data_IF_366380789497
#
_entry.id   IF_366380789497
#
_cell.length_a   1.000
_cell.length_b   1.000
_cell.length_c   1.000
_cell.angle_alpha   90.00
_cell.angle_beta   90.00
_cell.angle_gamma   90.00
#
_symmetry.space_group_name_H-M   'P 1'
#
loop_
_entity.id
_entity.type
_entity.pdbx_description
1 polymer ?
#
# COMPACT_ATOMS: atom_id res chain seq x y z
N UNK A 1 3.33 1.76 13.96
CA UNK A 1 2.56 1.15 13.14
C UNK A 1 3.10 1.00 12.04
N UNK A 2 2.82 0.46 11.16
CA UNK A 2 2.66 0.39 9.66
C UNK A 2 0.94 0.39 9.38
N UNK A 3 0.88 1.61 8.15
CA UNK A 3 -0.77 1.67 7.37
C UNK A 3 -0.77 0.79 6.36
N UNK A 4 -1.74 -0.43 6.12
CA UNK A 4 -1.85 -0.90 4.95
C UNK A 4 -2.79 -0.99 4.19
N UNK A 5 -3.12 0.07 3.06
CA UNK A 5 -4.45 0.26 2.22
C UNK A 5 -4.35 -1.05 1.08
N UNK A 6 -4.28 -1.77 1.21
CA UNK A 6 -4.02 -3.13 0.03
C UNK A 6 -5.49 -3.41 -1.02
N UNK A 7 -6.24 -2.77 -0.46
CA UNK A 7 -7.67 -2.26 -1.80
C UNK A 7 -7.62 -0.96 -2.85
N UNK A 8 -8.35 -0.97 -3.50
CA UNK A 8 -8.47 -0.15 -4.38
C UNK A 8 -9.98 -0.44 -5.14
N UNK A 9 -10.68 1.05 -5.55
CA UNK A 9 -11.73 0.49 -6.34
C UNK A 9 -11.37 -0.01 -8.12
N UNK A 10 -10.40 0.21 -8.10
CA UNK A 10 -10.37 0.09 -9.64
C UNK A 10 -9.14 -1.56 -9.55
N UNK A 11 -9.57 -2.65 -10.27
CA UNK A 11 -9.20 -3.98 -10.04
C UNK A 11 -7.25 -3.53 -11.26
N UNK A 12 -7.13 -2.26 -11.92
CA UNK A 12 -6.21 -2.00 -12.47
C UNK A 12 -4.91 -1.01 -11.23
N UNK A 13 -5.48 -0.75 -10.18
CA UNK A 13 -4.85 -0.29 -9.13
C UNK A 13 -4.70 -1.28 -8.14
N UNK A 14 -5.34 -2.37 -8.30
CA UNK A 14 -5.13 -2.98 -6.73
C UNK A 14 -3.54 -4.13 -7.42
N UNK A 15 -2.97 -3.75 -6.42
CA UNK A 15 -1.90 -4.35 -6.27
C UNK A 15 -2.52 -5.52 -6.02
N UNK A 16 -2.06 -7.14 -5.87
CA UNK A 16 -2.11 -8.20 -5.31
C UNK A 16 -2.36 -7.96 -3.49
N UNK A 17 -3.12 -8.16 -2.82
CA UNK A 17 -3.38 -7.74 -1.44
C UNK A 17 -2.41 -8.85 -0.81
N UNK A 18 -1.75 -10.09 -1.02
CA UNK A 18 -1.49 -10.67 -0.59
C UNK A 18 0.12 -10.54 -0.76
N UNK A 19 0.55 -10.02 -1.24
CA UNK A 19 1.63 -9.54 -1.40
C UNK A 19 2.10 -7.72 -1.44
N UNK A 20 0.54 -7.18 -0.50
CA UNK A 20 0.97 -6.09 0.63
C UNK A 20 0.92 -6.83 2.34
N UNK A 21 0.75 -8.13 2.21
CA UNK A 21 1.01 -9.30 3.17
C UNK A 21 1.86 -8.94 3.36
N UNK A 22 2.64 -9.64 2.31
CA UNK A 22 4.48 -10.12 2.70
C UNK A 22 5.19 -8.97 3.16
N UNK A 23 4.71 -8.13 2.05
CA UNK A 23 5.81 -6.48 2.94
C UNK A 23 5.51 -6.19 4.10
N UNK A 24 4.15 -6.54 4.83
CA UNK A 24 3.45 -6.19 6.06
C UNK A 24 4.55 -6.93 6.94
N UNK A 25 4.43 -8.18 6.64
CA UNK A 25 4.94 -9.14 7.49
C UNK A 25 6.50 -8.97 7.72
N UNK A 26 6.97 -8.51 6.55
CA UNK A 26 8.80 -8.25 6.71
C UNK A 26 9.21 -7.20 7.52
N UNK A 27 8.29 -6.35 7.27
CA UNK A 27 8.60 -4.71 8.48
C UNK A 27 8.03 -5.38 9.53
N UNK A 28 7.23 -5.69 10.07
CA UNK A 28 6.92 -6.05 11.70
C UNK A 28 8.31 -7.29 11.82
N UNK A 29 8.55 -8.14 11.03
CA UNK A 29 9.92 -8.94 10.89
C UNK A 29 11.01 -7.92 11.78
N UNK A 30 11.37 -6.47 11.03
CA UNK A 30 12.15 -5.63 11.63
C UNK A 30 11.95 -4.76 12.63
N UNK A 31 10.55 -4.41 12.99
CA UNK A 31 10.25 -4.12 14.01
C UNK A 31 9.27 -4.43 14.64
N UNK A 32 9.59 -5.35 15.73
CA UNK A 32 8.76 -6.16 16.71
C UNK A 32 8.41 -5.36 17.27
N UNK A 33 8.05 -4.43 17.72
CA UNK A 33 7.25 -3.50 18.39
C UNK A 33 5.97 -2.54 17.66
N UNK A 34 5.85 -2.95 16.39
CA UNK A 34 4.95 -2.19 15.43
C UNK A 34 3.67 -3.27 15.31
N UNK A 35 3.08 -2.15 14.96
CA UNK A 35 1.48 -3.30 14.53
C UNK A 35 1.46 -3.18 13.39
N UNK A 36 0.68 -3.72 12.50
CA UNK A 36 0.15 -3.75 11.51
C UNK A 36 -1.51 -3.22 11.32
N UNK A 37 -2.02 -2.28 10.59
CA UNK A 37 -3.29 -1.74 10.73
C UNK A 37 -3.79 -2.18 9.11
N UNK A 38 -4.27 -2.49 9.03
CA UNK A 38 -5.27 -3.05 7.39
C UNK A 38 -6.24 -2.08 7.55
N UNK A 39 -6.76 -1.66 6.45
CA UNK A 39 -7.35 -0.21 6.32
C UNK A 39 -7.96 -0.71 5.15
N UNK A 40 -9.15 -1.15 5.11
CA UNK A 40 -10.11 -1.38 4.21
C UNK A 40 -11.88 -0.89 4.93
N UNK A 41 -12.86 -0.48 3.64
CA UNK A 41 -13.75 -0.51 4.15
C UNK A 41 -14.43 -1.68 4.33
N UNK A 42 -16.42 -2.13 5.16
CA UNK A 42 -16.72 -2.54 5.05
C UNK A 42 -16.85 -3.67 4.06
N UNK A 43 -17.21 -2.99 3.20
CA UNK A 43 -17.37 -3.61 1.31
C UNK A 43 -15.52 -3.95 1.09
N UNK A 44 -15.01 -3.87 1.36
CA UNK A 44 -13.59 -4.21 0.83
C UNK A 44 -12.71 -5.28 1.51
N UNK A 45 -13.29 -5.77 3.10
CA UNK A 45 -13.14 -6.80 3.92
C UNK A 45 -12.64 -8.19 2.51
N UNK A 46 -13.70 -8.29 2.15
CA UNK A 46 -12.68 -9.40 0.91
C UNK A 46 -11.77 -9.74 0.37
N UNK A 47 -11.76 -8.25 -0.58
CA UNK A 47 -10.62 -8.18 -1.11
C UNK A 47 -9.57 -7.75 -0.62
N UNK A 48 -9.38 -7.50 0.63
CA UNK A 48 -8.74 -7.33 1.82
C UNK A 48 -7.83 -8.46 2.32
N UNK A 49 -9.02 -9.42 2.65
CA UNK A 49 -8.65 -11.03 3.16
C UNK A 49 -7.27 -11.71 2.63
N UNK A 50 -6.73 -11.41 1.47
CA UNK A 50 -5.64 -11.93 1.05
C UNK A 50 -4.13 -11.94 2.18
N UNK A 51 -4.58 -10.09 2.04
CA UNK A 51 -3.10 -9.53 2.86
C UNK A 51 -3.15 -9.90 4.36
N UNK A 52 -4.65 -9.97 5.01
CA UNK A 52 -4.47 -10.84 6.53
C UNK A 52 -4.12 -12.25 6.89
N UNK A 53 -4.71 -12.93 5.55
CA UNK A 53 -4.17 -14.20 5.68
C UNK A 53 -2.49 -14.71 5.75
N UNK A 54 -1.98 -13.42 4.91
CA UNK A 54 -0.36 -13.65 4.64
C UNK A 54 0.28 -12.97 6.10
N UNK A 55 -0.36 -12.41 6.63
CA UNK A 55 0.45 -11.66 8.22
C UNK A 55 -0.44 -12.96 9.02
N UNK A 56 -1.30 -13.33 9.20
CA UNK A 56 -1.38 -14.20 10.32
C UNK A 56 -0.92 -15.66 9.85
N UNK A 57 -0.30 -16.73 9.03
CA UNK A 57 0.38 -17.44 8.41
C UNK A 57 2.31 -17.06 8.73
N UNK A 58 2.35 -15.62 8.41
CA UNK A 58 3.71 -15.14 8.66
C UNK A 58 3.86 -15.27 10.46
N UNK A 59 2.81 -15.48 11.25
CA UNK A 59 2.75 -15.79 12.56
C UNK A 59 2.85 -14.05 13.52
N UNK A 60 1.92 -12.98 12.67
CA UNK A 60 1.44 -11.78 13.17
C UNK A 60 0.28 -11.68 13.37
N UNK A 61 -0.39 -12.82 13.31
CA UNK A 61 -2.28 -12.62 14.16
C UNK A 61 -2.66 -11.56 15.35
N UNK A 62 -1.53 -11.47 16.03
CA UNK A 62 -1.72 -10.76 17.48
C UNK A 62 -1.55 -9.22 17.23
N UNK A 63 -0.71 -8.53 16.32
CA UNK A 63 -0.46 -7.58 15.61
C UNK A 63 -1.25 -6.86 14.69
N UNK A 64 -1.91 -7.52 14.44
CA UNK A 64 -2.91 -6.86 13.29
C UNK A 64 -3.98 -6.50 13.39
N UNK A 65 -4.30 -5.42 13.21
CA UNK A 65 -5.43 -4.71 13.49
C UNK A 65 -6.31 -4.43 12.39
N UNK A 66 -7.87 -4.64 11.78
CA UNK A 66 -8.63 -3.89 10.92
C UNK A 66 -9.69 -2.83 11.45
N UNK A 67 -8.92 -1.95 11.44
CA UNK A 67 -10.02 -0.80 11.94
C UNK A 67 -11.14 -0.02 11.23
N UNK A 68 -12.63 -0.54 12.05
CA UNK A 68 -13.50 0.62 11.34
C UNK A 68 -13.30 2.09 11.44
N UNK A 69 -13.36 2.87 10.50
CA UNK A 69 -13.08 4.08 10.56
C UNK A 69 -13.78 5.19 9.77
N UNK A 70 -14.47 6.24 10.30
CA UNK A 70 -14.75 7.10 9.23
C UNK A 70 -13.51 8.01 8.68
N UNK A 71 -13.96 9.08 7.89
CA UNK A 71 -12.80 9.75 7.38
C UNK A 71 -11.69 10.27 8.29
N UNK A 72 -12.41 11.14 9.16
CA UNK A 72 -11.41 11.75 10.21
C UNK A 72 -10.78 10.79 11.04
N UNK A 73 -11.42 9.79 11.35
CA UNK A 73 -10.50 8.87 12.26
C UNK A 73 -9.44 8.00 11.16
N UNK A 74 -9.95 8.03 9.90
CA UNK A 74 -8.31 7.42 8.90
C UNK A 74 -7.86 8.69 8.48
N UNK A 75 -7.65 9.86 8.69
CA UNK A 75 -6.98 10.71 8.89
C UNK A 75 -6.11 10.82 9.89
N UNK A 76 -6.58 10.43 11.11
CA UNK A 76 -6.34 10.88 12.71
C UNK A 76 -5.54 9.30 12.81
N UNK A 77 -5.74 8.28 12.16
CA UNK A 77 -4.56 7.20 12.11
C UNK A 77 -3.33 7.26 11.04
N UNK A 78 -3.90 7.74 10.15
CA UNK A 78 -2.78 8.16 9.21
C UNK A 78 -1.68 8.86 9.18
N UNK A 79 -2.10 10.14 9.93
CA UNK A 79 -1.40 11.28 10.82
C UNK A 79 -0.41 10.78 11.69
N UNK A 80 -0.59 9.84 11.90
CA UNK A 80 0.42 8.69 13.20
C UNK A 80 0.98 7.65 12.89
N UNK A 81 0.92 6.83 11.68
CA UNK A 81 1.55 6.08 10.83
C UNK A 81 2.60 6.48 10.95
N UNK A 82 3.81 5.16 11.21
CA UNK A 82 5.39 5.17 10.88
C UNK A 82 5.60 4.97 9.82
N UNK A 83 4.96 4.40 8.79
CA UNK A 83 4.52 4.14 7.44
C UNK A 83 3.45 3.93 7.00
N UNK A 84 3.18 4.04 5.57
CA UNK A 84 2.28 3.90 4.86
C UNK A 84 2.60 2.64 3.89
N UNK A 85 1.88 2.23 3.57
CA UNK A 85 1.75 0.49 2.12
C UNK A 85 0.51 1.04 1.71
N UNK A 86 0.60 1.13 0.50
CA UNK A 86 -0.47 1.17 -0.62
C UNK A 86 -0.63 1.51 -2.08
N UNK A 87 -2.21 1.19 -2.20
CA UNK A 87 -2.31 1.87 -3.52
C UNK A 87 -2.74 3.25 -4.53
N UNK A 88 -2.23 3.49 -5.59
CA UNK A 88 -3.05 4.76 -6.04
C UNK A 88 -4.55 5.00 -5.31
N UNK A 89 -4.80 5.54 -4.75
CA UNK A 89 -6.25 5.53 -3.64
C UNK A 89 -6.32 6.80 -2.68
N UNK A 90 -7.45 7.30 -2.36
CA UNK A 90 -7.53 8.60 -1.07
C UNK A 90 -6.53 8.27 0.08
N UNK A 91 -6.06 7.24 0.72
CA UNK A 91 -5.85 6.65 2.02
C UNK A 91 -3.99 7.48 1.73
N UNK A 92 -3.30 7.11 0.31
CA UNK A 92 -2.29 7.53 -0.05
C UNK A 92 -2.12 9.30 0.28
N UNK A 93 -3.09 9.87 -0.54
CA UNK A 93 -3.09 11.19 -0.70
C UNK A 93 -3.22 11.87 0.88
N UNK A 94 -3.62 11.31 2.32
CA UNK A 94 -4.10 11.21 3.69
C UNK A 94 -2.63 11.29 3.89
N UNK A 95 -2.05 10.47 3.99
CA UNK A 95 -0.50 10.30 4.12
C UNK A 95 0.55 11.41 3.73
N UNK A 96 0.13 11.71 2.75
CA UNK A 96 1.16 12.55 2.36
C UNK A 96 1.12 13.89 2.69
N UNK A 97 -0.34 14.24 2.98
CA UNK A 97 -0.80 15.50 3.80
C UNK A 97 -0.25 15.30 5.21
N UNK A 98 -0.22 14.63 5.70
CA UNK A 98 0.43 14.48 6.83
C UNK A 98 2.20 14.25 7.07
N UNK A 99 2.69 14.55 5.79
CA UNK A 99 3.84 14.21 5.42
C UNK A 99 4.65 12.77 6.11
N UNK A 100 3.70 11.74 5.79
CA UNK A 100 4.19 10.34 6.57
C UNK A 100 4.99 9.81 5.38
N UNK A 101 5.84 9.03 5.85
CA UNK A 101 6.86 7.90 5.10
C UNK A 101 5.82 7.00 4.61
N UNK A 102 5.98 7.36 3.18
CA UNK A 102 4.80 6.45 1.99
C UNK A 102 5.93 5.23 1.06
N UNK A 103 5.28 4.28 0.95
CA UNK A 103 5.60 3.48 -0.39
C UNK A 103 4.26 2.81 -0.81
N UNK A 104 3.86 3.06 -2.15
CA UNK A 104 2.61 3.14 -3.29
C UNK A 104 3.01 2.64 -4.39
N UNK A 105 2.13 1.56 -4.57
CA UNK A 105 2.06 1.10 -5.76
C UNK A 105 1.66 1.27 -6.96
N UNK A 106 2.13 1.91 -7.94
CA UNK A 106 0.91 2.31 -9.29
C UNK A 106 1.18 1.22 -10.68
N UNK A 107 -0.04 1.13 -11.06
CA UNK A 107 -0.75 0.64 -12.19
C UNK A 107 -0.42 1.41 -13.03
N UNK A 108 -1.51 1.50 -14.23
CA UNK A 108 -1.22 2.36 -15.61
C UNK A 108 -1.51 3.89 -15.77
N UNK A 109 -1.83 4.23 -14.33
CA UNK A 109 -1.72 5.79 -14.05
C UNK A 109 -0.25 6.44 -13.97
N UNK A 110 -0.62 7.38 -13.76
CA UNK A 110 0.53 8.22 -14.45
C UNK A 110 0.97 9.02 -13.28
N UNK A 111 2.01 8.45 -12.54
CA UNK A 111 2.02 9.38 -10.93
C UNK A 111 2.71 10.35 -11.00
N UNK A 112 3.04 11.01 -12.20
CA UNK A 112 3.65 12.87 -11.92
C UNK A 112 2.11 13.55 -12.65
N UNK A 113 1.18 13.03 -12.47
CA UNK A 113 0.05 13.69 -12.39
C UNK A 113 -1.31 13.41 -11.66
N UNK A 114 -1.08 11.61 -10.87
CA UNK A 114 -1.69 12.14 -9.72
C UNK A 114 -1.36 10.90 -8.50
N UNK A 115 0.30 11.03 -8.70
CA UNK A 115 0.94 10.42 -6.95
C UNK A 115 1.22 11.42 -6.44
N UNK A 116 2.04 10.78 -5.65
CA UNK A 116 2.57 11.41 -4.43
C UNK A 116 3.14 13.29 -4.80
N UNK A 117 2.54 13.90 -4.21
CA UNK A 117 3.23 15.58 -4.35
C UNK A 117 4.13 15.48 -3.73
N UNK A 118 5.32 15.85 -4.81
CA UNK A 118 6.62 15.98 -4.47
C UNK A 118 7.66 14.76 -3.99
N UNK A 119 7.02 13.83 -4.34
CA UNK A 119 7.68 12.35 -3.59
C UNK A 119 8.03 11.18 -4.70
N UNK A 120 8.26 11.59 -6.02
CA UNK A 120 8.10 10.69 -7.01
C UNK A 120 9.18 8.94 -6.80
N UNK A 121 10.26 9.44 -5.85
CA UNK A 121 10.91 8.06 -4.70
C UNK A 121 10.31 7.48 -4.43
N UNK A 122 9.14 8.03 -3.83
CA UNK A 122 8.14 6.32 -3.02
C UNK A 122 7.45 5.92 -3.96
N UNK A 123 7.32 6.03 -4.92
CA UNK A 123 6.49 5.28 -6.11
C UNK A 123 6.80 3.78 -6.72
N UNK A 124 6.40 3.16 -6.02
CA UNK A 124 6.84 1.24 -7.30
C UNK A 124 5.75 1.16 -8.46
N UNK A 125 6.69 1.62 -9.68
CA UNK A 125 5.10 2.01 -10.84
C UNK A 125 5.52 0.52 -11.66
N UNK A 126 4.72 -0.29 -12.26
CA UNK A 126 4.58 -1.45 -12.79
C UNK A 126 5.58 -1.16 -14.11
N UNK A 127 6.21 -1.93 -14.40
CA UNK A 127 6.91 -1.89 -15.74
C UNK A 127 6.52 -2.03 -17.22
N UNK A 128 6.35 -1.02 -17.85
CA UNK A 128 5.62 -1.44 -19.19
C UNK A 128 6.11 -0.34 -20.47
N UNK A 129 5.20 -0.72 -21.25
CA UNK A 129 5.28 0.80 -22.29
C UNK A 129 4.01 1.39 -22.55
N UNK A 130 4.64 2.90 -23.06
CA UNK A 130 3.46 3.87 -23.04
C UNK A 130 2.35 3.44 -23.48
N UNK A 131 2.50 2.38 -24.93
CA UNK A 131 1.14 1.59 -25.39
C UNK A 131 0.05 1.26 -24.13
N UNK A 132 1.11 0.41 -23.64
CA UNK A 132 0.38 -0.53 -22.12
C UNK A 132 -0.09 0.76 -21.42
N UNK A 133 0.36 1.78 -21.12
CA UNK A 133 -0.20 2.23 -20.31
C UNK A 133 -1.57 3.16 -20.06
N UNK A 134 -1.28 3.51 -21.62
CA UNK A 134 -2.45 3.80 -22.37
C UNK A 134 -3.66 2.62 -22.59
N UNK A 135 -3.37 1.75 -22.85
CA UNK A 135 -4.48 0.21 -23.03
C UNK A 135 -5.03 0.42 -22.15
N UNK A 136 -3.68 0.20 -20.40
CA UNK A 136 -4.51 -0.87 -19.03
C UNK A 136 -5.16 0.90 -18.49
N UNK A 137 -5.11 2.07 -19.08
CA UNK A 137 -5.90 3.22 -18.22
C UNK A 137 -7.02 2.80 -18.42
N UNK A 138 -7.37 2.53 -19.85
CA UNK A 138 -8.94 2.98 -20.57
C UNK A 138 -9.07 1.43 -19.86
N UNK A 139 -8.99 0.35 -19.49
CA UNK A 139 -9.12 -0.78 -19.29
C UNK A 139 -9.06 -0.64 -17.92
N UNK A 140 -9.98 -0.18 -16.71
CA UNK A 140 -10.17 -0.33 -14.70
C UNK A 140 -10.51 -1.32 -14.49
N UNK A 141 -10.72 -2.87 -15.41
CA UNK A 141 -10.90 -4.13 -14.95
C UNK A 141 -9.66 -4.87 -14.70
N UNK A 142 -8.84 -4.80 -16.04
CA UNK A 142 -7.66 -5.54 -16.07
C UNK A 142 -6.06 -5.34 -14.96
N UNK A 143 -6.32 -6.28 -14.26
CA UNK A 143 -5.06 -6.08 -13.44
C UNK A 143 -3.81 -6.34 -14.00
N UNK A 144 -3.58 -6.97 -14.89
CA UNK A 144 -2.34 -7.60 -15.72
C UNK A 144 -1.15 -6.75 -15.19
N UNK A 145 -1.27 -5.41 -15.63
CA UNK A 145 0.13 -4.66 -15.77
C UNK A 145 0.62 -4.14 -13.56
N UNK A 146 -0.37 -4.18 -12.91
CA UNK A 146 -0.29 -3.82 -11.81
C UNK A 146 0.49 -5.07 -10.89
N UNK A 147 0.14 -5.96 -12.08
CA UNK A 147 0.75 -7.70 -11.27
C UNK A 147 1.97 -7.40 -11.23
N UNK A 148 2.73 -7.00 -12.23
CA UNK A 148 4.40 -7.45 -12.59
C UNK A 148 5.07 -6.39 -11.78
N UNK A 149 4.63 -5.73 -10.53
CA UNK A 149 5.42 -5.35 -9.69
C UNK A 149 5.55 -6.18 -8.41
N UNK A 150 6.69 -6.67 -8.43
CA UNK A 150 7.35 -7.51 -7.31
C UNK A 150 7.40 -7.38 -6.24
N UNK A 151 6.94 -8.08 -5.08
CA UNK A 151 7.43 -8.02 -3.46
C UNK A 151 8.48 -7.25 -3.50
N UNK A 152 9.88 -7.71 -3.81
CA UNK A 152 10.99 -7.51 -4.20
C UNK A 152 11.00 -5.73 -4.00
N UNK A 153 10.53 -5.31 -5.57
CA UNK A 153 11.20 -4.23 -5.66
C UNK A 153 9.76 -2.85 -4.67
N UNK A 154 8.81 -3.76 -3.72
CA UNK A 154 8.02 -2.78 -2.89
C UNK A 154 8.62 -2.61 -1.90
N UNK A 155 9.48 -4.30 -0.99
CA UNK A 155 9.80 -4.14 0.01
C UNK A 155 11.39 -3.27 0.17
N UNK A 156 12.06 -3.78 -0.79
CA UNK A 156 13.86 -2.41 -0.93
C UNK A 156 13.19 -0.94 -0.56
N UNK A 157 11.76 -0.61 -0.73
CA UNK A 157 11.31 1.01 -0.47
C UNK A 157 11.26 1.08 0.66
N UNK A 158 10.67 0.36 1.03
CA UNK A 158 10.11 -0.17 2.65
C UNK A 158 11.04 -0.02 3.56
N UNK A 159 12.02 -1.25 3.73
CA UNK A 159 13.18 -1.41 4.46
C UNK A 159 14.11 -0.12 4.03
N UNK A 160 14.11 0.96 3.27
CA UNK A 160 15.04 2.30 3.07
C UNK A 160 14.42 3.00 4.26
N UNK A 161 12.51 3.33 3.90
CA UNK A 161 11.82 3.95 5.07
C UNK A 161 12.04 3.41 5.97
N UNK A 162 11.80 2.35 6.57
CA UNK A 162 12.11 2.05 7.95
C UNK A 162 13.32 2.23 8.95
N UNK A 163 14.73 1.90 7.82
CA UNK A 163 15.72 2.30 8.50
C UNK A 163 15.99 3.70 8.69
N UNK A 164 15.66 4.78 8.34
CA UNK A 164 15.19 6.08 8.25
C UNK A 164 15.15 6.54 9.62
N UNK A 165 14.30 5.98 10.01
CA UNK A 165 13.34 6.05 11.43
C UNK A 165 13.92 5.16 12.54
N UNK A 166 14.87 4.55 12.22
CA UNK A 166 15.78 4.14 13.51
C UNK A 166 16.56 5.28 14.04
N UNK A 167 16.53 6.28 14.17
CA UNK A 167 17.19 7.76 14.93
C UNK A 167 16.36 8.12 15.94
#
# INVERSE_FOLDING_TARGET
FVAVAPTARWASKCWPPDRFGEVAARVLDERPAWRALVLCSAAEREQARPALDVLRRRGHAERVITPETDVGQLAALLSRCALFLGNDSAPLHIAVGFDRPIVTVFGPTDPRVVGPYRRPETVVRAPGTQAEYARFARDRSDPTLIQRVEVEDVWVKAASCIASHAS
#
